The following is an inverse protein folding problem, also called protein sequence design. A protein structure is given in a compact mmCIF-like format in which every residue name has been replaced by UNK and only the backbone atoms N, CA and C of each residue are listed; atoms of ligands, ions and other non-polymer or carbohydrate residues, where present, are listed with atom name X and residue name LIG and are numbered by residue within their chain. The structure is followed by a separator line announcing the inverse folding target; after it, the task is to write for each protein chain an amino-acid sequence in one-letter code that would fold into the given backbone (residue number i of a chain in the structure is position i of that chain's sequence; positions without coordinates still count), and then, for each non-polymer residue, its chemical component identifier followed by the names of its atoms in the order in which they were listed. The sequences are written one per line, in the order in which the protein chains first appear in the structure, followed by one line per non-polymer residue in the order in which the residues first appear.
data_IF_606164400719
#
_entry.id   IF_606164400719
#
_cell.length_a   1.000
_cell.length_b   1.000
_cell.length_c   1.000
_cell.angle_alpha   90.00
_cell.angle_beta   90.00
_cell.angle_gamma   90.00
#
_symmetry.space_group_name_H-M   'P 1'
#
loop_
_entity.id
_entity.type
_entity.pdbx_description
1 polymer ?
#
# COMPACT_ATOMS: atom_id res chain seq x y z
N UNK A 1 -7.63 -13.22 3.10
CA UNK A 1 -7.49 -11.89 3.99
C UNK A 1 -5.54 -12.42 4.63
N UNK A 2 -4.49 -11.21 4.30
CA UNK A 2 -2.97 -11.58 4.51
C UNK A 2 -2.79 -12.25 5.59
N UNK A 3 -3.17 -13.55 5.57
CA UNK A 3 -3.18 -14.30 6.69
C UNK A 3 -1.93 -15.09 6.80
N UNK A 4 -0.76 -14.71 7.46
CA UNK A 4 0.91 -15.34 7.59
C UNK A 4 1.84 -14.74 7.39
N UNK A 5 2.23 -13.68 8.72
CA UNK A 5 3.48 -13.14 8.55
C UNK A 5 4.94 -13.43 8.88
N UNK A 6 4.40 -14.86 7.57
CA UNK A 6 6.22 -15.50 7.79
C UNK A 6 6.84 -15.36 5.99
N UNK A 7 6.53 -14.85 5.80
CA UNK A 7 7.09 -13.91 4.63
C UNK A 7 6.73 -12.29 4.28
N UNK A 8 7.72 -11.76 4.32
CA UNK A 8 7.16 -9.85 4.39
C UNK A 8 6.91 -10.16 2.77
N UNK A 9 5.25 -9.18 2.60
CA UNK A 9 4.68 -9.12 1.12
C UNK A 9 5.30 -7.90 0.68
N UNK A 10 6.01 -8.21 -0.63
CA UNK A 10 6.58 -6.89 -1.64
C UNK A 10 5.39 -6.03 -1.68
N UNK A 11 5.84 -4.53 -1.80
CA UNK A 11 5.28 -3.65 -1.78
C UNK A 11 4.16 -3.17 -2.93
N UNK A 12 4.40 -4.26 -3.78
CA UNK A 12 3.16 -4.16 -5.06
C UNK A 12 2.59 -5.09 -5.21
N UNK A 13 2.90 -5.87 -4.44
CA UNK A 13 1.73 -6.99 -3.81
C UNK A 13 0.72 -6.31 -2.79
N UNK A 14 1.34 -5.99 -2.06
CA UNK A 14 0.32 -4.80 -1.39
C UNK A 14 -0.75 -3.72 -1.90
N UNK A 15 -0.08 -3.33 -2.46
CA UNK A 15 -0.48 -2.24 -2.98
C UNK A 15 -1.75 -2.57 -3.97
N UNK A 16 -1.56 -4.07 -4.63
CA UNK A 16 -2.45 -4.49 -5.59
C UNK A 16 -3.49 -5.10 -4.65
N UNK A 17 -2.89 -5.42 -3.54
CA UNK A 17 -4.34 -5.94 -2.41
C UNK A 17 -5.20 -4.94 -1.89
N UNK A 18 -4.34 -3.80 -1.55
CA UNK A 18 -5.53 -2.59 -1.24
C UNK A 18 -6.12 -2.31 -2.31
N UNK A 19 -5.96 -2.47 -3.50
CA UNK A 19 -6.83 -1.83 -4.64
C UNK A 19 -7.67 -2.84 -4.97
N UNK A 20 -7.24 -3.89 -4.77
CA UNK A 20 -8.65 -4.92 -5.06
C UNK A 20 -9.75 -4.53 -3.16
N UNK A 21 -9.27 -4.30 -2.81
CA UNK A 21 -10.32 -4.14 -1.44
C UNK A 21 -10.77 -3.01 -1.58
N UNK A 22 -10.43 -1.71 -2.02
CA UNK A 22 -10.94 -0.79 -2.33
C UNK A 22 -12.21 -1.10 -3.53
N UNK A 23 -11.69 -1.66 -4.58
CA UNK A 23 -12.74 -1.94 -5.57
C UNK A 23 -13.78 -2.68 -4.96
N UNK A 24 -13.47 -3.49 -4.19
CA UNK A 24 -15.02 -4.50 -3.30
C UNK A 24 -15.56 -3.71 -2.44
N UNK A 25 -15.23 -2.52 -1.90
CA UNK A 25 -15.85 -1.77 -1.13
C UNK A 25 -15.35 -2.29 0.65
N UNK A 26 -14.61 -3.01 0.72
CA UNK A 26 -13.77 -3.16 1.91
C UNK A 26 -12.13 -2.86 2.23
N UNK A 27 -12.37 -3.34 3.26
CA UNK A 27 -10.35 -3.50 3.90
C UNK A 27 -9.71 -4.12 3.52
N UNK A 28 -8.45 -4.48 4.41
CA UNK A 28 -7.34 -5.58 4.18
C UNK A 28 -7.39 -5.99 5.77
N UNK A 29 -8.09 -5.94 6.48
CA UNK A 29 -8.21 -6.61 7.70
C UNK A 29 -9.59 -7.55 8.48
N UNK A 30 -9.43 -7.63 9.53
CA UNK A 30 -10.55 -8.46 9.59
C UNK A 30 -11.90 -8.09 10.04
N UNK A 31 -11.94 -6.15 10.63
CA UNK A 31 -12.95 -5.85 11.20
C UNK A 31 -13.27 -4.67 9.86
N UNK A 32 -14.40 -4.89 9.60
CA UNK A 32 -15.25 -4.19 8.30
C UNK A 32 -16.48 -3.40 8.77
N UNK A 33 -16.14 -1.81 8.27
CA UNK A 33 -17.33 -0.93 8.68
C UNK A 33 -17.62 -0.34 7.72
N UNK A 34 -18.13 0.24 7.42
CA UNK A 34 -18.45 1.14 6.01
C UNK A 34 -17.66 2.52 5.94
N UNK A 35 -17.45 3.21 7.18
CA UNK A 35 -16.34 3.97 7.72
C UNK A 35 -14.67 3.61 7.44
N UNK A 36 -14.56 2.43 7.78
CA UNK A 36 -13.13 1.58 7.16
C UNK A 36 -12.93 1.51 6.05
N UNK A 37 -14.07 1.30 5.31
CA UNK A 37 -13.50 0.99 3.73
C UNK A 37 -13.55 2.49 2.64
N UNK A 38 -14.50 3.78 3.27
CA UNK A 38 -14.25 4.53 2.79
C UNK A 38 -12.68 5.53 3.48
N UNK A 39 -12.34 5.31 4.44
CA UNK A 39 -10.56 5.30 4.86
C UNK A 39 -9.51 5.02 4.14
N UNK A 40 -10.14 3.60 3.48
CA UNK A 40 -9.28 2.98 2.40
C UNK A 40 -9.31 3.22 0.96
N UNK A 41 -10.31 3.74 0.93
CA UNK A 41 -10.26 4.51 -0.62
C UNK A 41 -9.64 5.85 0.11
N UNK A 42 -9.47 6.99 0.67
CA UNK A 42 -9.01 8.00 1.03
C UNK A 42 -7.38 7.77 1.16
N UNK A 43 -7.28 6.46 2.18
CA UNK A 43 -5.57 5.99 2.17
C UNK A 43 -4.55 5.67 0.75
N UNK A 44 -6.08 4.90 -0.19
CA UNK A 44 -5.52 4.47 -1.69
C UNK A 44 -4.80 5.74 -2.44
N UNK A 45 -5.91 7.05 -2.27
CA UNK A 45 -5.82 8.27 -3.24
C UNK A 45 -4.18 9.01 -2.62
N UNK A 46 -4.07 8.63 -1.06
CA UNK A 46 -2.83 9.29 -0.23
C UNK A 46 -1.15 8.21 -1.30
N UNK A 47 -1.27 7.32 -0.93
CA UNK A 47 -0.52 6.19 -1.66
C UNK A 47 -0.32 6.44 -2.98
N UNK A 48 -1.19 6.88 -4.29
CA UNK A 48 -0.70 7.33 -5.29
C UNK A 48 -0.39 8.65 -5.69
N UNK A 49 -0.65 9.47 -4.74
CA UNK A 49 -0.28 10.46 -4.51
C UNK A 49 1.31 10.37 -3.97
N UNK A 50 1.92 9.90 -2.98
CA UNK A 50 3.02 9.86 -2.60
C UNK A 50 3.83 8.97 -3.65
N UNK A 51 3.34 7.87 -4.29
CA UNK A 51 4.33 7.64 -5.22
C UNK A 51 4.61 8.40 -6.09
N UNK A 52 4.00 8.77 -6.91
CA UNK A 52 4.43 10.06 -7.58
C UNK A 52 4.86 11.57 -7.34
N UNK A 53 4.87 11.86 -5.95
CA UNK A 53 5.51 13.01 -5.40
C UNK A 53 6.47 13.01 -4.53
N UNK A 54 7.19 11.51 -3.86
CA UNK A 54 8.48 11.04 -3.48
C UNK A 54 9.35 11.26 -4.53
N UNK A 55 10.52 12.00 -3.99
CA UNK A 55 11.79 12.48 -4.78
C UNK A 55 12.96 11.74 -3.73
N UNK A 56 13.57 10.73 -4.28
CA UNK A 56 14.54 10.41 -3.14
C UNK A 56 15.60 11.04 -3.99
N UNK A 57 17.03 11.37 -2.50
CA UNK A 57 18.36 12.46 -3.23
C UNK A 57 18.75 11.43 -3.55
N UNK A 58 19.67 11.92 -4.20
CA UNK A 58 20.84 11.15 -5.37
C UNK A 58 21.28 10.84 -5.01
N UNK A 59 22.15 10.96 -3.76
CA UNK A 59 23.20 10.02 -2.98
C UNK A 59 22.76 8.73 -2.34
N UNK A 60 21.26 9.07 -2.05
CA UNK A 60 20.54 7.92 -1.48
C UNK A 60 20.38 6.97 -2.21
N UNK A 61 19.85 7.30 -3.57
CA UNK A 61 19.84 7.24 -4.74
C UNK A 61 20.94 6.05 -5.46
N UNK A 62 22.06 6.30 -5.64
CA UNK A 62 22.96 6.06 -5.88
C UNK A 62 23.57 4.77 -4.68
N UNK A 63 23.44 4.96 -3.88
CA UNK A 63 23.76 3.99 -2.13
C UNK A 63 23.09 2.70 -2.35
N UNK A 64 21.38 2.66 -2.83
CA UNK A 64 20.68 1.85 -2.90
C UNK A 64 21.09 0.92 -4.17
N UNK A 65 21.01 1.50 -5.31
CA UNK A 65 21.84 0.69 -6.93
C UNK A 65 23.15 -0.36 -6.24
N UNK A 66 23.41 0.45 -5.32
CA UNK A 66 24.73 -0.88 -4.97
C UNK A 66 24.98 -2.14 -3.84
N UNK A 67 23.48 -2.30 -3.61
CA UNK A 67 23.18 -3.21 -2.77
C UNK A 67 22.46 -4.22 -3.85
#
# INVERSE_FOLDING_TARGET
MLEKADLGVSYAAYRDAVRQAVDAGRTTGDHQTPALAEYTVLNQARMDRLDKTVRLDPDLREALEQV
#
